data_IF_085158638858
#
_entry.id   IF_085158638858
#
_cell.length_a   1.000
_cell.length_b   1.000
_cell.length_c   1.000
_cell.angle_alpha   90.00
_cell.angle_beta   90.00
_cell.angle_gamma   90.00
#
_symmetry.space_group_name_H-M   'P 1'
#
loop_
_entity.id
_entity.type
_entity.pdbx_description
1 polymer ?
#
# COMPACT_ATOMS: atom_id res chain seq x y z
N UNK A 1 -19.83 -7.65 10.21
CA UNK A 1 -18.44 -7.43 9.25
C UNK A 1 -17.18 -8.63 9.28
N UNK A 2 -17.41 -9.70 9.11
CA UNK A 2 -16.68 -10.92 9.15
C UNK A 2 -15.39 -10.54 8.07
N UNK A 3 -15.24 -9.83 7.45
CA UNK A 3 -13.94 -10.15 6.62
C UNK A 3 -12.92 -10.32 6.79
N UNK A 4 -11.63 -10.93 6.50
CA UNK A 4 -10.50 -11.56 7.45
C UNK A 4 -9.39 -10.74 6.92
N UNK A 5 -9.52 -10.47 5.62
CA UNK A 5 -8.52 -9.52 4.86
C UNK A 5 -9.26 -7.67 5.03
N UNK A 6 -8.29 -6.84 5.63
CA UNK A 6 -8.26 -5.25 5.73
C UNK A 6 -7.50 -4.89 5.11
N UNK A 7 -7.79 -4.01 3.61
CA UNK A 7 -6.88 -3.13 3.16
C UNK A 7 -7.24 -1.72 4.00
N UNK A 8 -5.92 -1.44 4.49
CA UNK A 8 -6.05 0.17 5.12
C UNK A 8 -4.94 1.10 3.90
N UNK A 9 -5.29 2.60 3.84
CA UNK A 9 -4.23 2.97 3.31
C UNK A 9 -4.43 4.87 4.32
N UNK A 10 -3.70 4.92 4.04
CA UNK A 10 -3.27 6.96 4.97
C UNK A 10 -4.50 7.73 3.97
N UNK A 11 -5.15 8.24 5.15
CA UNK A 11 -5.65 9.73 4.05
C UNK A 11 -4.42 10.95 4.26
N UNK A 12 -3.74 10.18 5.00
CA UNK A 12 -2.56 11.77 5.61
C UNK A 12 -1.27 11.05 4.54
N UNK A 13 -1.04 12.13 3.56
CA UNK A 13 0.59 12.27 3.48
C UNK A 13 1.04 13.05 1.85
N UNK A 14 2.24 12.78 1.49
CA UNK A 14 2.74 12.88 0.06
C UNK A 14 1.79 11.86 -0.99
N UNK A 15 1.97 10.93 -0.55
CA UNK A 15 1.97 9.29 -1.50
C UNK A 15 0.86 8.58 -0.94
N UNK A 16 0.04 7.44 -1.27
CA UNK A 16 -0.62 6.66 -0.94
C UNK A 16 0.16 5.70 -0.26
N UNK A 17 0.66 4.88 0.72
CA UNK A 17 0.58 4.12 1.53
C UNK A 17 -0.29 3.04 2.33
N UNK A 18 -0.75 1.55 1.50
CA UNK A 18 -1.33 0.90 1.52
C UNK A 18 -0.81 -0.50 2.11
N UNK A 19 -1.49 -1.40 3.35
CA UNK A 19 -1.22 -2.54 3.62
C UNK A 19 -2.58 -3.39 3.55
N UNK A 20 -2.52 -5.06 3.66
CA UNK A 20 -3.05 -5.55 4.49
C UNK A 20 -2.96 -6.07 5.72
N UNK A 21 -4.18 -6.20 5.92
CA UNK A 21 -3.84 -6.56 7.48
C UNK A 21 -5.03 -8.04 7.63
N UNK A 22 -4.71 -8.83 8.23
CA UNK A 22 -5.08 -10.14 8.56
C UNK A 22 -5.99 -10.10 10.31
N UNK A 23 -7.17 -10.00 10.24
CA UNK A 23 -7.41 -9.94 11.58
C UNK A 23 -7.78 -11.21 12.66
N UNK A 24 -7.64 -11.98 12.04
CA UNK A 24 -7.05 -13.63 12.75
C UNK A 24 -5.71 -13.58 13.15
N UNK A 25 -4.59 -12.42 12.93
CA UNK A 25 -3.20 -12.10 13.23
C UNK A 25 -3.26 -11.48 14.06
N UNK A 26 -4.39 -11.14 15.01
CA UNK A 26 -4.28 -9.98 16.31
C UNK A 26 -4.54 -10.33 16.91
N UNK A 27 -3.93 -10.60 18.57
CA UNK A 27 -4.70 -10.67 19.85
C UNK A 27 -5.80 -9.92 20.37
N UNK A 28 -5.43 -8.76 19.79
CA UNK A 28 -7.40 -7.78 20.11
C UNK A 28 -7.90 -7.10 18.70
N UNK A 29 -9.18 -7.06 19.51
CA UNK A 29 -10.17 -6.47 18.07
C UNK A 29 -9.50 -4.81 17.72
N UNK A 30 -9.36 -4.65 15.71
CA UNK A 30 -8.71 -4.08 15.13
C UNK A 30 -9.61 -2.77 15.20
N UNK A 31 -8.95 -1.72 15.81
CA UNK A 31 -10.07 -0.21 15.10
C UNK A 31 -9.21 0.58 14.37
N UNK A 32 -9.62 1.31 13.42
CA UNK A 32 -9.21 2.61 12.57
C UNK A 32 -9.62 3.62 12.66
N UNK A 33 -8.95 4.51 13.62
CA UNK A 33 -8.96 5.86 13.49
C UNK A 33 -9.27 6.68 11.90
N UNK A 34 -10.50 7.77 12.13
CA UNK A 34 -10.55 8.54 10.88
C UNK A 34 -9.14 8.88 10.07
N UNK A 35 -7.91 8.79 10.34
CA UNK A 35 -7.19 8.80 9.07
C UNK A 35 -6.53 8.44 8.56
N UNK A 36 -7.51 6.41 8.59
CA UNK A 36 -6.96 5.78 7.40
C UNK A 36 -8.28 5.60 6.39
N UNK A 37 -8.55 5.36 5.18
CA UNK A 37 -9.40 4.05 4.89
C UNK A 37 -9.65 3.14 4.58
N UNK A 38 -10.36 2.18 4.59
CA UNK A 38 -10.79 0.86 4.60
C UNK A 38 -11.09 -0.22 3.53
N UNK A 39 -10.91 -0.95 3.21
CA UNK A 39 -11.52 -2.01 2.68
C UNK A 39 -11.36 -3.59 3.04
N UNK A 40 -12.54 -4.07 3.29
CA UNK A 40 -13.08 -5.22 3.70
C UNK A 40 -13.23 -6.46 2.91
N UNK A 41 -12.27 -7.20 2.47
CA UNK A 41 -12.62 -8.43 2.04
C UNK A 41 -12.57 -10.06 2.00
N UNK A 42 -13.06 -11.06 2.19
CA UNK A 42 -12.66 -12.13 2.40
C UNK A 42 -11.79 -12.59 1.31
N UNK A 43 -11.50 -12.09 -0.04
CA UNK A 43 -10.62 -12.64 -0.86
C UNK A 43 -8.93 -12.32 -0.50
N UNK A 44 -8.33 -12.61 0.02
CA UNK A 44 -6.94 -12.39 0.65
C UNK A 44 -6.08 -11.83 -1.17
N UNK A 45 -6.15 -12.79 -1.98
CA UNK A 45 -5.52 -12.23 -3.83
C UNK A 45 -6.30 -10.93 -3.98
N UNK A 46 -7.52 -10.48 -4.22
CA UNK A 46 -7.77 -8.71 -4.02
C UNK A 46 -7.47 -8.34 -3.04
N UNK A 47 -6.95 -8.24 -2.33
CA UNK A 47 -6.63 -7.18 -1.06
C UNK A 47 -4.93 -7.02 -1.18
N UNK A 48 -4.10 -8.08 -1.44
CA UNK A 48 -2.92 -7.70 -2.29
C UNK A 48 -3.16 -6.91 -3.38
N UNK A 49 -4.18 -7.33 -4.20
CA UNK A 49 -4.07 -6.69 -5.48
C UNK A 49 -4.03 -5.08 -5.87
N UNK A 50 -5.34 -4.75 -4.56
CA UNK A 50 -6.16 -3.21 -4.53
C UNK A 50 -4.25 -2.75 -3.85
N UNK A 51 -3.40 -3.73 -3.00
CA UNK A 51 -2.55 -2.85 -2.21
C UNK A 51 -1.39 -2.61 -3.11
N UNK A 52 -1.48 -3.61 -3.85
CA UNK A 52 -0.60 -3.03 -5.14
C UNK A 52 -0.42 -1.99 -5.99
N UNK A 53 -1.79 -1.93 -6.55
CA UNK A 53 -1.97 -0.57 -6.97
C UNK A 53 -2.52 0.56 -6.06
N UNK A 54 -2.72 0.30 -5.13
CA UNK A 54 -2.55 1.81 -4.46
C UNK A 54 -0.92 2.46 -3.87
N UNK A 55 -0.41 1.25 -3.76
CA UNK A 55 1.36 1.76 -3.24
C UNK A 55 2.10 2.11 -4.93
N UNK A 56 1.43 1.40 -6.04
CA UNK A 56 2.07 2.49 -7.55
C UNK A 56 2.40 3.79 -7.40
N UNK A 57 3.70 3.96 -7.93
CA UNK A 57 3.49 5.50 -8.75
C UNK A 57 2.73 5.63 -9.54
N UNK A 58 2.25 5.02 -10.28
CA UNK A 58 1.25 5.72 -11.10
C UNK A 58 0.00 6.15 -11.01
N UNK A 59 -0.65 5.50 -10.05
CA UNK A 59 -1.77 6.49 -9.91
C UNK A 59 -1.23 7.14 -8.56
N UNK A 60 -0.68 7.18 -8.06
CA UNK A 60 0.14 8.71 -7.45
C UNK A 60 0.60 9.78 -7.87
N UNK A 61 1.29 9.33 -8.74
CA UNK A 61 1.05 10.15 -9.93
C UNK A 61 -0.05 11.25 -10.53
N UNK A 62 -0.40 10.16 -10.88
CA UNK A 62 -1.80 10.42 -11.55
C UNK A 62 -3.24 11.97 -11.25
N UNK A 63 -2.80 11.23 -9.51
CA UNK A 63 -3.52 12.06 -8.76
C UNK A 63 -2.94 13.23 -8.47
N UNK A 64 -1.67 13.67 -8.41
CA UNK A 64 -0.66 14.85 -8.18
C UNK A 64 -1.52 16.39 -8.44
N UNK A 65 -1.96 16.10 -9.73
CA UNK A 65 -2.61 17.74 -10.14
C UNK A 65 -3.72 17.96 -9.56
N UNK A 66 -4.44 17.04 -8.94
CA UNK A 66 -6.03 17.05 -8.56
C UNK A 66 -5.70 16.85 -6.51
N UNK A 67 -4.67 16.88 -6.24
CA UNK A 67 -4.44 16.65 -5.09
C UNK A 67 -4.05 17.52 -4.00
N UNK A 68 -4.78 18.24 -2.86
CA UNK A 68 -4.73 19.19 -2.14
C UNK A 68 -2.78 19.44 -1.98
N UNK A 69 -2.51 20.58 -1.89
CA UNK A 69 -1.26 21.10 -1.91
C UNK A 69 -1.20 22.29 -0.50
N UNK A 70 -0.24 21.79 0.64
CA UNK A 70 0.53 22.59 1.12
C UNK A 70 1.57 23.61 1.29
N UNK A 71 1.94 24.02 2.12
CA UNK A 71 3.08 25.06 2.02
C UNK A 71 4.40 24.04 1.26
N UNK A 72 4.25 22.96 1.62
CA UNK A 72 5.86 21.90 0.87
C UNK A 72 5.33 20.96 -0.21
N UNK A 73 4.02 21.46 -0.96
CA UNK A 73 3.59 20.79 -2.46
C UNK A 73 2.27 19.96 -1.62
N UNK A 74 2.12 19.02 -2.56
CA UNK A 74 1.46 17.81 -2.55
C UNK A 74 1.10 17.33 -1.01
N UNK A 75 0.28 17.30 -0.56
CA UNK A 75 -0.84 16.84 0.84
C UNK A 75 -2.16 15.99 0.49
N UNK A 76 -1.94 15.00 1.52
CA UNK A 76 -3.63 14.44 2.11
C UNK A 76 -3.83 13.79 0.64
N UNK A 77 -3.80 12.76 0.38
CA UNK A 77 -4.18 11.28 -0.53
C UNK A 77 -5.60 11.56 -0.20
N UNK A 78 -6.12 11.28 0.65
CA UNK A 78 -8.01 11.30 0.81
C UNK A 78 -8.27 9.72 0.44
N UNK A 79 -9.21 10.25 -0.38
CA UNK A 79 -10.06 9.15 -1.71
C UNK A 79 -9.24 10.00 -3.03
N UNK A 80 -9.13 10.83 -2.98
CA UNK A 80 -8.16 11.46 -4.49
C UNK A 80 -7.33 10.39 -5.22
N UNK A 81 -6.80 8.85 -4.91
CA UNK A 81 -6.32 8.13 -5.32
C UNK A 81 -7.29 7.33 -6.19
N UNK A 82 -9.17 7.34 -5.69
CA UNK A 82 -10.14 6.36 -6.01
C UNK A 82 -10.58 7.23 -7.28
N UNK A 83 -10.04 8.40 -7.41
CA UNK A 83 -10.51 9.13 -8.84
C UNK A 83 -9.88 8.42 -9.92
N UNK A 84 -9.04 7.76 -9.63
CA UNK A 84 -8.25 7.19 -10.60
C UNK A 84 -8.63 5.88 -10.98
N UNK A 85 -9.03 5.51 -12.54
CA UNK A 85 -9.77 4.23 -12.78
C UNK A 85 -8.27 3.03 -12.55
N UNK A 86 -9.19 2.27 -12.57
CA UNK A 86 -8.71 0.92 -12.09
C UNK A 86 -9.70 -0.08 -12.06
N UNK A 87 -9.45 -1.29 -13.09
CA UNK A 87 -11.09 -2.46 -12.81
C UNK A 87 -10.94 -3.24 -11.74
N UNK A 88 -12.11 -3.63 -11.21
CA UNK A 88 -11.90 -4.45 -10.76
C UNK A 88 -11.31 -5.83 -10.38
N UNK A 89 -11.12 -6.15 -9.26
CA UNK A 89 -10.46 -7.78 -9.52
C UNK A 89 -11.13 -8.98 -10.00
N UNK A 90 -10.35 -9.80 -10.69
CA UNK A 90 -10.76 -10.27 -11.42
C UNK A 90 -9.67 -11.66 -11.74
N UNK A 91 -10.24 -12.92 -11.12
CA UNK A 91 -9.06 -13.63 -10.60
C UNK A 91 -8.86 -14.50 -11.76
N UNK A 92 -9.74 -14.17 -12.92
CA UNK A 92 -9.08 -14.91 -14.18
C UNK A 92 -7.80 -14.12 -15.20
N UNK A 93 -7.60 -12.83 -14.56
CA UNK A 93 -6.91 -11.95 -15.37
C UNK A 93 -5.44 -12.29 -14.27
N UNK A 94 -4.38 -12.95 -15.26
CA UNK A 94 -3.06 -13.30 -15.11
C UNK A 94 -2.21 -11.91 -14.65
N UNK A 95 -2.80 -10.27 -14.86
CA UNK A 95 -2.18 -9.37 -14.34
C UNK A 95 -2.49 -8.94 -13.22
N UNK A 96 -3.79 -9.06 -12.94
CA UNK A 96 -4.06 -8.94 -11.38
C UNK A 96 -3.22 -10.05 -10.30
N UNK A 97 -3.37 -11.39 -10.69
CA UNK A 97 -3.03 -12.21 -10.04
C UNK A 97 -1.59 -12.09 -9.96
N UNK A 98 -0.86 -11.55 -11.11
CA UNK A 98 0.68 -11.41 -10.59
C UNK A 98 1.03 -9.60 -9.60
N UNK A 99 0.36 -8.98 -9.87
CA UNK A 99 0.29 -7.95 -9.05
C UNK A 99 -0.37 -8.17 -7.69
N UNK A 100 -0.82 -9.12 -7.32
CA UNK A 100 -1.58 -9.45 -5.66
C UNK A 100 -0.40 -10.12 -5.50
N UNK A 101 0.56 -11.26 -6.49
CA UNK A 101 1.28 -12.43 -5.90
C UNK A 101 3.08 -11.21 -4.92
N UNK A 102 3.18 -10.14 -6.63
CA UNK A 102 4.18 -8.95 -6.07
C UNK A 102 3.79 -8.06 -4.56
N UNK A 103 2.55 -7.81 -4.43
CA UNK A 103 2.01 -7.60 -3.15
C UNK A 103 2.37 -8.69 -1.98
N UNK A 104 2.18 -9.16 -2.17
CA UNK A 104 2.74 -10.58 -0.95
C UNK A 104 3.53 -10.87 -1.01
N UNK A 105 4.57 -10.77 -1.98
CA UNK A 105 6.16 -10.73 -1.91
C UNK A 105 6.89 -9.76 -0.97
N UNK A 106 6.54 -8.37 -1.66
CA UNK A 106 6.42 -7.09 -0.88
C UNK A 106 6.69 -7.03 0.57
N UNK A 107 5.32 -7.77 0.83
CA UNK A 107 5.34 -7.84 2.49
C UNK A 107 6.12 -8.85 2.99
N UNK A 108 6.11 -9.88 2.53
CA UNK A 108 6.67 -10.76 3.42
C UNK A 108 8.36 -10.12 3.01
N UNK A 109 8.89 -9.88 1.93
CA UNK A 109 10.19 -9.07 2.22
C UNK A 109 10.51 -8.03 2.98
N UNK A 110 9.08 -7.23 3.15
CA UNK A 110 9.65 -5.98 4.22
C UNK A 110 9.53 -6.88 5.85
N UNK A 111 8.68 -7.32 6.08
CA UNK A 111 8.79 -8.52 7.34
C UNK A 111 9.77 -8.54 7.26
N UNK A 112 10.52 -9.55 6.67
CA UNK A 112 11.69 -10.53 6.87
C UNK A 112 12.91 -9.60 6.87
N UNK A 113 12.32 -8.21 6.27
CA UNK A 113 13.98 -7.30 6.32
C UNK A 113 13.73 -6.28 7.88
N UNK A 114 12.73 -6.21 8.29
CA UNK A 114 12.46 -5.73 9.78
C UNK A 114 12.77 -6.64 10.86
N UNK A 115 12.65 -7.89 10.43
CA UNK A 115 13.10 -8.94 11.98
C UNK A 115 14.37 -9.47 11.53
N UNK A 116 15.70 -9.31 10.72
CA UNK A 116 16.48 -9.44 10.32
C UNK A 116 17.66 -8.17 10.65
N UNK A 117 16.65 -6.87 10.20
CA UNK A 117 17.51 -5.20 10.59
C UNK A 117 17.17 -4.55 11.95
N UNK A 118 16.26 -5.37 13.39
CA UNK A 118 15.75 -4.54 13.93
C UNK A 118 16.29 -2.97 14.96
N UNK A 119 15.05 -2.63 14.95
CA UNK A 119 15.89 -0.66 15.44
C UNK A 119 16.92 -1.16 16.76
N UNK A 120 18.05 -0.55 16.35
CA UNK A 120 18.85 -1.08 17.75
C UNK A 120 18.69 0.11 18.47
N UNK A 121 18.12 1.57 18.30
CA UNK A 121 17.84 2.65 19.42
C UNK A 121 16.07 2.83 19.10
N UNK A 122 15.70 3.90 19.90
CA UNK A 122 14.46 4.69 19.87
C UNK A 122 14.37 4.85 18.22
N UNK A 123 13.39 4.61 17.99
CA UNK A 123 12.32 5.11 16.73
C UNK A 123 12.25 6.52 17.13
N UNK A 124 12.97 7.15 16.82
CA UNK A 124 12.82 8.52 16.61
C UNK A 124 11.75 9.56 14.90
N UNK A 125 11.38 10.05 15.10
CA UNK A 125 10.78 10.43 13.51
C UNK A 125 11.84 10.99 12.26
N UNK A 126 13.36 10.85 12.97
CA UNK A 126 14.38 10.80 11.71
C UNK A 126 14.30 9.16 11.43
N UNK A 127 14.81 8.99 12.54
CA UNK A 127 15.06 7.18 12.72
C UNK A 127 13.74 6.27 11.43
N UNK A 128 13.05 6.63 12.05
CA UNK A 128 11.74 5.80 10.98
C UNK A 128 11.76 6.51 9.72
N UNK A 129 11.96 7.64 9.16
CA UNK A 129 12.10 8.17 7.88
C UNK A 129 13.37 7.11 6.94
N UNK A 130 14.60 7.36 7.67
CA UNK A 130 15.74 6.52 7.57
C UNK A 130 15.26 4.44 6.89
N UNK A 131 14.89 4.34 8.34
CA UNK A 131 14.06 2.88 8.49
C UNK A 131 13.43 2.43 6.71
N UNK A 132 12.29 3.56 6.74
CA UNK A 132 11.49 3.81 5.25
C UNK A 132 12.23 4.15 4.08
N UNK A 133 13.21 4.48 4.25
CA UNK A 133 14.29 4.54 2.93
C UNK A 133 14.55 3.17 2.43
N UNK A 134 15.06 2.66 3.53
CA UNK A 134 15.84 1.01 3.29
C UNK A 134 14.90 0.19 2.82
N UNK A 135 14.08 -0.03 3.40
CA UNK A 135 12.69 -0.80 3.38
C UNK A 135 12.45 -0.30 1.49
N UNK A 136 12.09 0.76 1.05
CA UNK A 136 12.12 0.89 -0.43
C UNK A 136 13.22 0.40 -0.93
N UNK A 137 14.64 0.65 -0.79
CA UNK A 137 15.79 0.31 -1.66
C UNK A 137 15.45 -1.20 -1.84
N UNK A 138 15.13 -2.19 -0.24
CA UNK A 138 15.08 -3.48 -0.33
C UNK A 138 14.65 -3.74 -1.52
N UNK A 139 13.08 -3.08 -1.94
CA UNK A 139 11.71 -3.47 -1.98
C UNK A 139 12.04 -2.98 -3.73
N UNK A 140 13.56 -2.35 -3.82
CA UNK A 140 13.22 -1.67 -5.49
C UNK A 140 12.68 -2.46 -6.74
N UNK A 141 12.74 -3.70 -6.51
CA UNK A 141 12.66 -4.89 -7.78
C UNK A 141 10.93 -4.91 -8.02
N UNK A 142 10.33 -5.50 -6.79
CA UNK A 142 8.79 -5.53 -6.99
C UNK A 142 8.30 -4.42 -7.23
N UNK A 143 8.89 -3.24 -6.72
CA UNK A 143 8.33 -1.68 -6.81
C UNK A 143 8.60 -1.68 -8.14
N UNK A 144 9.20 -1.86 -8.83
CA UNK A 144 9.32 -1.28 -10.58
C UNK A 144 8.35 -2.31 -11.43
N UNK A 145 8.18 -3.48 -10.89
CA UNK A 145 7.40 -4.57 -11.79
C UNK A 145 6.05 -4.45 -11.29
N UNK A 146 5.39 -4.25 -9.95
CA UNK A 146 4.20 -3.36 -9.92
C UNK A 146 4.08 -2.27 -10.87
N UNK A 147 5.08 -0.88 -10.61
CA UNK A 147 4.78 -0.08 -11.74
C UNK A 147 3.98 -0.38 -12.41
N UNK A 148 5.44 -1.02 -13.44
CA UNK A 148 5.31 -1.32 -14.76
C UNK A 148 3.69 -2.57 -15.03
N UNK A 149 3.25 -3.44 -14.56
CA UNK A 149 1.68 -4.14 -14.26
C UNK A 149 0.32 -3.26 -14.33
N UNK A 150 0.85 -2.27 -13.39
CA UNK A 150 -0.36 -1.45 -12.76
C UNK A 150 -0.46 -0.35 -14.05
N UNK A 151 0.32 0.51 -14.38
CA UNK A 151 0.53 1.34 -15.71
C UNK A 151 -0.56 0.37 -16.72
N UNK A 152 -0.22 -1.29 -16.99
CA UNK A 152 -0.97 -1.69 -18.25
C UNK A 152 -2.84 -1.68 -17.57
N UNK A 153 -3.06 -1.76 -16.72
CA UNK A 153 -4.43 -1.88 -15.78
C UNK A 153 -5.18 -0.54 -15.74
N UNK A 154 -4.70 0.26 -15.73
CA UNK A 154 -4.75 2.17 -15.16
C UNK A 154 -5.00 3.00 -16.43
N UNK A 155 -4.15 2.33 -17.65
CA UNK A 155 -4.12 3.16 -19.16
C UNK A 155 -4.85 2.08 -19.82
#
# INVERSE_FOLDING_TARGET
MNAEHIVIYNSSAKDANATVVNRNNLDFEFFIDTKAYVYFTKNPVEAYYLTAILNSKIPNELMKDFQSKGLFGARDVHKKILDIYFPRFDESNEIHLHLAELSKSAHKRAAKYLEDNPPKKELTATRLGRLRLDIKKHLAEEMKEIDRLVKRVVE
#
